data_IF_887817810491
#
_entry.id   IF_887817810491
#
_cell.length_a   1.000
_cell.length_b   1.000
_cell.length_c   1.000
_cell.angle_alpha   90.00
_cell.angle_beta   90.00
_cell.angle_gamma   90.00
#
_symmetry.space_group_name_H-M   'P 1'
#
loop_
_entity.id
_entity.type
_entity.pdbx_description
1 polymer ?
#
# COMPACT_ATOMS: atom_id res chain seq x y z
N UNK A 1 -6.40 -15.88 29.62
CA UNK A 1 -7.39 -15.45 28.86
C UNK A 1 -7.03 -16.16 27.41
N UNK A 2 -7.88 -17.13 26.75
CA UNK A 2 -7.77 -17.99 25.55
C UNK A 2 -8.44 -17.12 24.04
N UNK A 3 -7.81 -16.46 23.44
CA UNK A 3 -8.58 -15.91 22.47
C UNK A 3 -9.09 -16.87 21.09
N UNK A 4 -10.16 -16.94 21.35
CA UNK A 4 -11.07 -17.90 20.12
C UNK A 4 -10.17 -17.58 18.45
N UNK A 5 -9.66 -18.90 17.37
CA UNK A 5 -9.25 -18.47 16.50
C UNK A 5 -10.38 -17.62 15.79
N UNK A 6 -10.08 -16.76 15.18
CA UNK A 6 -11.38 -15.90 14.51
C UNK A 6 -12.02 -16.99 13.36
N UNK A 7 -11.13 -17.31 12.63
CA UNK A 7 -11.66 -18.63 11.35
C UNK A 7 -12.63 -19.31 11.92
N UNK A 8 -12.78 -19.95 13.42
CA UNK A 8 -14.25 -20.61 14.10
C UNK A 8 -14.99 -20.03 14.05
N UNK A 9 -14.96 -18.43 13.89
CA UNK A 9 -16.02 -17.67 13.99
C UNK A 9 -16.77 -16.64 12.88
N UNK A 10 -16.41 -16.72 11.83
CA UNK A 10 -16.02 -16.79 10.42
C UNK A 10 -17.46 -17.40 9.98
N UNK A 11 -18.54 -16.75 9.24
CA UNK A 11 -19.21 -17.25 8.74
C UNK A 11 -19.00 -17.35 7.05
N UNK A 12 -19.40 -18.09 6.25
CA UNK A 12 -19.09 -18.48 5.08
C UNK A 12 -18.92 -16.83 4.11
N UNK A 13 -20.12 -16.13 4.09
CA UNK A 13 -19.65 -15.35 3.98
C UNK A 13 -18.02 -13.89 4.16
N UNK A 14 -18.27 -14.38 5.35
CA UNK A 14 -16.68 -13.18 6.01
C UNK A 14 -15.67 -14.24 5.12
N UNK A 15 -15.79 -15.29 5.81
CA UNK A 15 -14.72 -16.08 5.03
C UNK A 15 -14.69 -16.02 3.14
N UNK A 16 -15.51 -15.73 2.60
CA UNK A 16 -15.36 -15.28 0.90
C UNK A 16 -14.69 -13.96 1.06
N UNK A 17 -15.40 -13.14 1.85
CA UNK A 17 -14.80 -12.25 1.73
C UNK A 17 -13.10 -11.54 2.16
N UNK A 18 -12.55 -12.66 2.80
CA UNK A 18 -10.81 -12.94 3.42
C UNK A 18 -10.22 -12.95 2.15
N UNK A 19 -10.93 -14.38 1.59
CA UNK A 19 -10.30 -14.74 0.40
C UNK A 19 -10.33 -13.56 -0.72
N UNK A 20 -11.49 -12.73 -1.17
CA UNK A 20 -11.57 -11.89 -2.32
C UNK A 20 -10.15 -10.83 -1.67
N UNK A 21 -10.10 -10.45 -0.38
CA UNK A 21 -9.23 -9.41 -0.18
C UNK A 21 -8.21 -9.77 -0.24
N UNK A 22 -7.29 -11.54 0.37
CA UNK A 22 -6.69 -11.89 -0.09
C UNK A 22 -5.58 -11.94 -1.84
N UNK A 23 -6.69 -12.18 -2.08
CA UNK A 23 -6.45 -12.11 -3.80
C UNK A 23 -6.53 -11.02 -4.17
N UNK A 24 -7.01 -10.01 -4.08
CA UNK A 24 -6.69 -8.69 -4.39
C UNK A 24 -5.16 -8.22 -3.97
N UNK A 25 -4.57 -8.09 -2.60
CA UNK A 25 -3.40 -8.24 -2.27
C UNK A 25 -2.60 -8.79 -2.88
N UNK A 26 -2.75 -10.15 -3.68
CA UNK A 26 -1.85 -11.34 -3.99
C UNK A 26 -1.65 -10.38 -5.38
N UNK A 27 -2.39 -10.09 -5.89
CA UNK A 27 -3.00 -9.16 -7.20
C UNK A 27 -1.33 -7.98 -7.24
N UNK A 28 -1.95 -6.75 -5.90
CA UNK A 28 -1.50 -5.92 -5.91
C UNK A 28 -0.05 -6.19 -5.88
N UNK A 29 0.66 -7.23 -5.06
CA UNK A 29 1.75 -7.38 -4.92
C UNK A 29 2.58 -7.79 -6.47
N UNK A 30 1.96 -8.58 -6.80
CA UNK A 30 2.48 -9.55 -8.05
C UNK A 30 2.81 -8.31 -9.22
N UNK A 31 2.03 -7.04 -9.13
CA UNK A 31 2.17 -5.92 -10.20
C UNK A 31 3.51 -5.27 -9.56
N UNK A 32 3.07 -4.81 -8.34
CA UNK A 32 4.20 -3.80 -7.48
C UNK A 32 5.37 -4.43 -7.14
N UNK A 33 6.35 -4.52 -7.53
CA UNK A 33 7.78 -4.94 -7.07
C UNK A 33 8.79 -4.36 -6.49
N UNK A 34 8.20 -2.80 -7.29
CA UNK A 34 9.63 -2.16 -6.04
C UNK A 34 8.76 -1.05 -5.54
N UNK A 35 9.25 -0.19 -4.48
CA UNK A 35 8.64 0.98 -3.90
C UNK A 35 7.61 1.92 -4.70
N UNK A 36 8.76 2.38 -6.38
CA UNK A 36 8.20 2.74 -7.61
C UNK A 36 7.02 2.30 -8.43
N UNK A 37 6.88 1.43 -8.53
CA UNK A 37 5.68 0.48 -8.55
C UNK A 37 4.06 0.54 -7.64
N UNK A 38 4.84 0.80 -6.83
CA UNK A 38 3.88 0.78 -5.49
C UNK A 38 3.12 1.96 -5.48
N UNK A 39 3.88 3.14 -5.37
CA UNK A 39 3.63 4.48 -5.89
C UNK A 39 2.84 4.71 -6.90
N UNK A 40 3.05 3.85 -8.46
CA UNK A 40 2.41 4.43 -9.12
C UNK A 40 0.96 3.98 -9.32
N UNK A 41 0.95 2.40 -8.65
CA UNK A 41 -0.40 1.95 -8.73
C UNK A 41 -1.33 2.42 -7.14
N UNK A 42 -0.78 2.89 -6.31
CA UNK A 42 -1.48 3.86 -5.09
C UNK A 42 -1.82 5.08 -5.30
N UNK A 43 -1.36 5.51 -6.49
CA UNK A 43 -1.53 6.75 -7.44
C UNK A 43 -3.03 6.80 -7.89
N UNK A 44 -2.84 5.91 -9.49
CA UNK A 44 -4.18 5.26 -9.65
C UNK A 44 -5.42 4.98 -8.75
N UNK A 45 -4.86 4.37 -7.69
CA UNK A 45 -6.20 3.54 -6.48
C UNK A 45 -6.90 5.41 -5.72
N UNK A 46 -5.86 5.75 -5.42
CA UNK A 46 -6.09 7.11 -4.91
C UNK A 46 -7.35 8.31 -5.69
N UNK A 47 -6.55 8.22 -6.87
CA UNK A 47 -7.45 8.90 -7.81
C UNK A 47 -9.11 8.52 -8.24
N UNK A 48 -8.94 6.93 -8.50
CA UNK A 48 -10.29 6.67 -8.56
C UNK A 48 -11.17 6.04 -7.39
N UNK A 49 -10.72 6.62 -6.43
CA UNK A 49 -11.14 6.77 -5.11
C UNK A 49 -11.63 7.86 -4.86
N UNK A 50 -11.29 9.17 -5.34
CA UNK A 50 -11.76 10.43 -5.55
C UNK A 50 -10.64 11.35 -4.34
N UNK A 51 -9.50 10.97 -4.59
CA UNK A 51 -8.68 11.45 -4.14
C UNK A 51 -8.27 12.94 -5.06
N UNK A 52 -7.44 13.75 -4.44
CA UNK A 52 -6.68 14.61 -5.64
C UNK A 52 -5.45 14.65 -5.52
N UNK A 53 -4.58 14.99 -6.60
CA UNK A 53 -2.81 15.51 -5.76
C UNK A 53 -2.97 16.95 -5.28
N UNK A 54 -1.71 16.57 -4.31
CA UNK A 54 -1.73 17.63 -3.25
C UNK A 54 -1.08 18.62 -3.98
N UNK A 55 -0.02 18.70 -4.93
CA UNK A 55 0.69 19.64 -5.71
C UNK A 55 -0.52 19.91 -7.00
N UNK A 56 -0.97 19.51 -7.46
CA UNK A 56 -2.06 20.52 -8.31
C UNK A 56 -3.49 21.52 -6.89
N UNK A 57 -3.67 20.86 -5.84
CA UNK A 57 -4.72 21.40 -4.79
C UNK A 57 -4.05 22.79 -4.65
N UNK A 58 -2.24 22.54 -4.07
CA UNK A 58 -1.89 23.54 -3.91
C UNK A 58 -1.36 25.04 -5.24
N UNK A 59 -0.91 24.33 -6.54
CA UNK A 59 -0.82 24.95 -7.28
C UNK A 59 -2.21 25.55 -7.92
N UNK A 60 -3.45 25.09 -7.11
CA UNK A 60 -4.76 26.06 -7.75
C UNK A 60 -5.10 26.94 -7.06
N UNK A 61 -4.25 26.68 -5.31
CA UNK A 61 -4.84 27.45 -4.93
C UNK A 61 -6.13 27.25 -4.19
N UNK A 62 -6.54 25.88 -4.18
CA UNK A 62 -7.95 25.73 -3.21
C UNK A 62 -7.72 24.72 -1.76
N UNK A 63 -8.50 26.21 -1.27
CA UNK A 63 -8.47 25.60 0.60
C UNK A 63 -8.56 23.92 0.78
N UNK A 64 -8.49 23.55 1.56
CA UNK A 64 -9.22 22.19 1.28
C UNK A 64 -10.15 22.56 3.09
N UNK A 65 -11.02 21.45 2.49
CA UNK A 65 -12.32 21.29 4.10
C UNK A 65 -12.39 19.88 4.36
N UNK A 66 -13.33 19.84 5.78
CA UNK A 66 -13.52 18.92 6.09
C UNK A 66 -14.21 17.43 5.28
N UNK A 67 -13.77 16.22 5.08
CA UNK A 67 -14.20 15.17 3.79
C UNK A 67 -13.27 15.43 3.04
N UNK A 68 -12.82 16.72 2.39
CA UNK A 68 -11.74 16.52 1.42
C UNK A 68 -10.30 15.60 1.47
N UNK A 69 -10.32 14.77 0.26
CA UNK A 69 -9.21 13.96 -0.03
C UNK A 69 -8.22 14.01 -0.87
N UNK A 70 -6.84 13.81 0.17
CA UNK A 70 -5.41 14.31 -0.95
C UNK A 70 -4.69 13.29 -0.66
N UNK A 71 -3.79 13.46 -1.93
CA UNK A 71 -2.74 12.51 -1.66
C UNK A 71 -1.38 13.19 -2.11
N UNK A 72 0.00 13.24 -0.98
CA UNK A 72 0.93 13.17 -1.75
C UNK A 72 1.94 11.97 -2.12
N UNK A 73 2.83 12.67 -3.22
CA UNK A 73 3.99 11.32 -3.49
C UNK A 73 5.12 12.26 -3.22
N UNK A 74 5.98 11.22 -3.11
CA UNK A 74 7.74 12.02 -2.63
C UNK A 74 8.53 10.85 -3.15
N UNK A 75 8.39 11.69 -4.63
CA UNK A 75 9.48 11.12 -5.46
C UNK A 75 9.57 9.91 -5.89
N UNK A 76 8.26 9.22 -6.35
CA UNK A 76 8.19 8.00 -6.50
C UNK A 76 8.16 6.76 -5.15
N UNK A 77 9.13 7.41 -4.13
CA UNK A 77 9.69 5.95 -3.08
C UNK A 77 8.63 6.02 -1.68
N UNK A 78 7.70 7.10 -1.57
CA UNK A 78 6.98 6.89 -0.33
C UNK A 78 5.51 8.08 -0.92
N UNK A 79 4.80 7.58 -0.37
CA UNK A 79 3.05 7.96 -0.61
C UNK A 79 2.30 8.28 0.73
N UNK A 80 1.83 9.41 0.67
CA UNK A 80 0.74 9.68 1.73
C UNK A 80 -0.49 9.91 1.55
N UNK A 81 -1.17 9.66 2.44
CA UNK A 81 -3.47 9.90 1.93
C UNK A 81 -3.94 10.66 3.07
N UNK A 82 -4.32 11.63 2.82
CA UNK A 82 -5.41 12.10 4.07
C UNK A 82 -6.68 12.52 4.00
N UNK A 83 -7.15 12.29 4.79
CA UNK A 83 -8.75 12.93 4.55
C UNK A 83 -8.82 14.25 5.93
N UNK A 84 -9.53 14.58 5.23
CA UNK A 84 -9.40 16.14 6.44
C UNK A 84 -10.74 15.94 7.29
N UNK A 85 -10.12 16.01 8.46
CA UNK A 85 -10.97 15.78 9.57
C UNK A 85 -12.08 16.63 9.52
N UNK A 86 -13.20 16.77 10.85
CA UNK A 86 -13.89 17.73 10.76
C UNK A 86 -13.44 18.25 12.17
N UNK A 87 -12.65 17.85 12.60
CA UNK A 87 -11.90 18.41 14.07
C UNK A 87 -10.74 19.16 13.54
N UNK A 88 -9.78 20.22 14.38
CA UNK A 88 -8.90 20.41 14.41
C UNK A 88 -7.90 19.79 14.56
N UNK A 89 -6.35 19.89 14.13
CA UNK A 89 -5.11 18.91 14.30
C UNK A 89 -5.01 18.67 15.55
N UNK A 90 -5.12 20.28 16.49
CA UNK A 90 -5.01 20.04 17.84
C UNK A 90 -5.27 18.74 18.84
N UNK A 91 -6.80 18.47 18.29
CA UNK A 91 -7.23 17.37 18.93
C UNK A 91 -6.74 16.02 18.46
N UNK A 92 -5.62 16.03 17.70
CA UNK A 92 -5.21 14.66 17.32
C UNK A 92 -5.74 14.19 15.88
N UNK A 93 -5.31 12.86 15.09
CA UNK A 93 -5.31 12.71 14.06
C UNK A 93 -5.17 10.69 14.27
N UNK A 94 -5.58 10.13 13.59
CA UNK A 94 -5.14 8.63 13.53
C UNK A 94 -4.43 8.43 12.01
N UNK A 95 -3.74 7.71 12.30
CA UNK A 95 -1.86 7.45 11.44
C UNK A 95 -2.21 6.35 11.08
N UNK A 96 -2.02 5.67 10.08
CA UNK A 96 -1.87 4.16 9.51
C UNK A 96 -0.61 4.20 9.26
N UNK A 97 0.50 3.75 9.46
CA UNK A 97 1.79 3.64 8.83
C UNK A 97 2.27 2.33 8.06
N UNK A 98 2.52 2.31 6.96
CA UNK A 98 3.46 0.73 6.24
C UNK A 98 4.23 1.10 5.96
N UNK A 99 5.15 0.13 5.88
CA UNK A 99 6.44 -0.09 4.48
C UNK A 99 5.78 -0.03 3.01
N UNK A 100 6.40 0.46 2.01
CA UNK A 100 6.53 0.56 0.94
C UNK A 100 7.12 -0.71 0.17
N UNK A 101 8.20 -0.97 0.47
CA UNK A 101 9.76 -1.91 -0.12
C UNK A 101 8.88 -3.24 0.35
N UNK A 102 8.49 -4.20 -0.91
CA UNK A 102 8.68 -5.78 -0.60
C UNK A 102 9.68 -6.39 -0.33
N UNK A 103 9.97 -7.14 0.53
CA UNK A 103 10.88 -8.54 0.37
C UNK A 103 10.66 -9.09 -0.82
N UNK A 104 12.33 -9.15 -1.67
CA UNK A 104 12.54 -10.14 -2.82
C UNK A 104 13.62 -10.57 -2.68
N UNK A 105 13.80 -11.59 -3.45
CA UNK A 105 15.17 -12.38 -3.98
C UNK A 105 15.57 -11.61 -5.52
N UNK A 106 16.61 -11.16 -5.67
CA UNK A 106 17.43 -10.72 -6.98
C UNK A 106 18.87 -11.36 -6.97
N UNK A 107 18.25 -11.49 -8.27
CA UNK A 107 19.63 -12.19 -8.98
C UNK A 107 21.20 -11.64 -9.09
N UNK A 108 22.11 -11.74 -8.81
CA UNK A 108 23.64 -10.74 -8.80
C UNK A 108 23.76 -10.95 -10.75
N UNK A 109 24.52 -9.68 -10.77
CA UNK A 109 24.57 -9.83 -12.07
C UNK A 109 25.19 -11.44 -13.14
N UNK A 110 26.01 -11.84 -12.32
CA UNK A 110 26.43 -13.17 -12.70
C UNK A 110 25.93 -14.20 -11.45
N UNK A 111 24.84 -14.52 -12.13
CA UNK A 111 24.26 -15.57 -10.37
C UNK A 111 24.34 -16.94 -10.50
N UNK A 112 24.78 -17.53 -11.78
CA UNK A 112 24.65 -19.26 -12.36
C UNK A 112 26.64 -19.26 -11.47
N UNK A 113 26.26 -20.40 -10.81
CA UNK A 113 27.77 -20.98 -10.25
C UNK A 113 27.96 -22.22 -10.47
N UNK A 114 28.52 -23.04 -10.20
CA UNK A 114 28.87 -24.50 -9.65
C UNK A 114 29.70 -24.77 -8.64
N UNK A 115 29.26 -25.46 -7.39
CA UNK A 115 29.77 -25.90 -6.12
C UNK A 115 28.59 -27.40 -6.02
N UNK A 116 30.38 -28.52 -5.61
CA UNK A 116 29.74 -29.56 -5.19
C UNK A 116 28.87 -30.25 -5.78
N UNK A 117 28.76 -30.24 -7.36
CA UNK A 117 28.09 -31.07 -8.56
C UNK A 117 27.16 -30.22 -8.64
N UNK A 118 26.24 -29.36 -8.39
CA UNK A 118 25.14 -28.58 -8.39
C UNK A 118 25.24 -27.17 -9.32
N UNK A 119 24.27 -26.59 -10.05
CA UNK A 119 23.83 -25.22 -10.59
C UNK A 119 23.66 -24.66 -9.49
N UNK A 120 24.10 -23.65 -8.94
CA UNK A 120 23.70 -22.74 -7.82
C UNK A 120 23.28 -21.71 -8.36
N UNK A 121 22.50 -20.84 -7.63
CA UNK A 121 21.94 -19.38 -8.23
C UNK A 121 22.78 -18.82 -6.90
N UNK A 122 23.30 -17.25 -7.31
CA UNK A 122 23.32 -16.24 -6.10
C UNK A 122 22.93 -15.23 -6.65
#
# INVERSE_FOLDING_TARGET
MERKNAWKKYTENEKAAVFAYGEEYRQFISDCKTERECVSELKKRAAAAGFQDMEEVIAKGITLKAGDRVFADNKGKSFAMYIIGQKPLEEGMNILGAHIDSPRLDLKQNPLYEDTDMALLD
#
